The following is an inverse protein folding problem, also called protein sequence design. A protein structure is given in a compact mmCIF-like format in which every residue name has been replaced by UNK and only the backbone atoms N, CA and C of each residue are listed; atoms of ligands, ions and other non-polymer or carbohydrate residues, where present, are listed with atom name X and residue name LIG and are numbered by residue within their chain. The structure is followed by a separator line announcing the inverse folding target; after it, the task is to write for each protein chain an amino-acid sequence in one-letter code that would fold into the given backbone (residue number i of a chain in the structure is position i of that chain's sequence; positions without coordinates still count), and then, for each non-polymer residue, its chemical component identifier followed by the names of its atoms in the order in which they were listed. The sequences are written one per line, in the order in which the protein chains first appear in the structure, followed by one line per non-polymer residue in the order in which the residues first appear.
data_IF_732257057583
#
_entry.id   IF_732257057583
#
_cell.length_a   1.000
_cell.length_b   1.000
_cell.length_c   1.000
_cell.angle_alpha   90.00
_cell.angle_beta   90.00
_cell.angle_gamma   90.00
#
_symmetry.space_group_name_H-M   'P 1'
#
loop_
_entity.id
_entity.type
_entity.pdbx_description
1 polymer ?
#
# COMPACT_ATOMS: atom_id res chain seq x y z
N UNK A 1 64.56 3.48 -8.81
CA UNK A 1 63.12 3.22 -7.57
C UNK A 1 62.39 4.78 -8.08
N UNK A 2 61.76 4.66 -9.17
CA UNK A 2 60.88 5.29 -9.67
C UNK A 2 59.94 3.95 -10.76
N UNK A 3 59.17 3.30 -10.46
CA UNK A 3 58.37 3.16 -11.77
C UNK A 3 57.04 2.18 -11.28
N UNK A 4 56.55 2.43 -10.07
CA UNK A 4 55.30 1.57 -9.19
C UNK A 4 53.99 2.54 -9.27
N UNK A 5 53.83 3.76 -9.59
CA UNK A 5 52.17 4.16 -9.66
C UNK A 5 52.14 4.77 -11.14
N UNK A 6 51.74 3.48 -12.59
CA UNK A 6 50.95 4.50 -13.20
C UNK A 6 50.37 3.06 -13.41
N UNK A 7 49.40 2.35 -13.00
CA UNK A 7 48.03 1.67 -13.67
C UNK A 7 47.09 1.46 -12.43
N UNK A 8 46.76 2.69 -12.04
CA UNK A 8 45.16 2.75 -11.67
C UNK A 8 44.35 2.94 -12.97
N UNK A 9 43.76 1.96 -13.87
CA UNK A 9 43.23 1.70 -14.55
C UNK A 9 42.00 0.89 -13.66
N UNK A 10 40.60 2.57 -13.34
CA UNK A 10 40.34 2.40 -12.87
C UNK A 10 39.24 0.84 -13.31
N UNK A 11 39.24 0.04 -12.34
CA UNK A 11 38.53 -1.47 -12.66
C UNK A 11 37.28 -0.80 -12.04
N UNK A 12 35.97 -0.49 -13.67
CA UNK A 12 34.87 -0.94 -13.19
C UNK A 12 34.71 -1.78 -12.51
N UNK A 13 34.16 -1.44 -10.95
CA UNK A 13 33.49 -2.44 -10.44
C UNK A 13 32.46 -3.45 -11.04
N UNK A 14 32.96 -4.60 -10.90
CA UNK A 14 31.76 -5.76 -11.62
C UNK A 14 30.72 -5.39 -10.28
N UNK A 15 29.56 -4.64 -10.55
CA UNK A 15 28.68 -4.41 -9.65
C UNK A 15 27.93 -6.08 -9.93
N UNK A 16 27.91 -6.71 -8.79
CA UNK A 16 27.57 -8.12 -9.22
C UNK A 16 26.00 -7.97 -9.09
N UNK A 17 25.31 -8.64 -9.92
CA UNK A 17 24.15 -8.40 -9.98
C UNK A 17 22.82 -8.24 -8.73
N UNK A 18 21.99 -7.75 -8.42
CA UNK A 18 21.15 -7.34 -7.25
C UNK A 18 19.95 -7.87 -7.56
N UNK A 19 19.18 -8.83 -6.28
CA UNK A 19 17.99 -8.85 -6.67
C UNK A 19 17.09 -9.11 -5.65
N UNK A 20 15.92 -8.13 -6.09
CA UNK A 20 14.67 -7.14 -5.41
C UNK A 20 13.33 -8.04 -5.42
N UNK A 21 12.22 -8.49 -4.69
CA UNK A 21 11.60 -9.28 -4.47
C UNK A 21 10.13 -8.33 -3.81
N UNK A 22 9.28 -8.51 -4.59
CA UNK A 22 7.92 -8.05 -4.28
C UNK A 22 7.14 -9.45 -4.48
N UNK A 23 6.20 -8.98 -3.68
CA UNK A 23 4.75 -9.79 -3.56
C UNK A 23 3.65 -8.72 -3.63
N UNK A 24 2.71 -9.55 -3.70
CA UNK A 24 0.92 -9.31 -3.52
C UNK A 24 0.14 -10.56 -2.85
N UNK A 25 -1.14 -9.95 -2.70
CA UNK A 25 -1.89 -11.29 -2.29
C UNK A 25 -3.70 -11.13 -3.33
N UNK A 26 -4.12 -11.55 -3.18
CA UNK A 26 -5.56 -11.46 -3.67
C UNK A 26 -6.73 -11.04 -2.56
N UNK A 27 -7.59 -10.75 -2.79
CA UNK A 27 -8.95 -9.75 -1.70
C UNK A 27 -9.18 -10.92 -0.85
N UNK A 28 -9.48 -12.27 -0.98
CA UNK A 28 -9.56 -13.34 -0.23
C UNK A 28 -8.30 -13.94 0.45
N UNK A 29 -7.36 -13.54 0.37
CA UNK A 29 -6.37 -13.50 1.45
C UNK A 29 -6.78 -13.26 2.75
N UNK A 30 -6.23 -14.44 4.10
CA UNK A 30 -6.78 -13.50 5.09
C UNK A 30 -6.47 -12.32 5.75
N UNK A 31 -5.70 -12.02 5.86
CA UNK A 31 -5.08 -10.61 6.35
C UNK A 31 -5.99 -9.67 5.54
N UNK A 32 -5.76 -10.02 3.53
CA UNK A 32 -6.38 -8.74 3.00
C UNK A 32 -7.86 -9.02 3.18
N UNK A 33 -8.60 -10.18 3.37
CA UNK A 33 -9.77 -10.07 3.68
C UNK A 33 -10.49 -9.10 5.12
N UNK A 34 -9.54 -9.18 6.36
CA UNK A 34 -9.86 -8.04 7.50
C UNK A 34 -9.32 -6.71 7.18
N UNK A 35 -8.42 -6.65 6.09
CA UNK A 35 -8.20 -5.05 5.75
C UNK A 35 -9.69 -4.50 5.49
N UNK A 36 -10.05 -5.36 4.15
CA UNK A 36 -10.86 -4.65 3.72
C UNK A 36 -12.43 -4.63 4.52
N UNK A 37 -12.69 -5.69 5.29
CA UNK A 37 -13.60 -5.40 6.08
C UNK A 37 -13.17 -3.99 7.33
N UNK A 38 -12.32 -3.67 7.78
CA UNK A 38 -12.34 -2.66 7.67
C UNK A 38 -12.64 -1.52 7.37
N UNK A 39 -11.86 -1.26 6.39
CA UNK A 39 -12.01 -0.25 5.32
C UNK A 39 -13.27 0.24 4.96
N UNK A 40 -13.89 -1.38 4.51
CA UNK A 40 -15.61 -1.28 4.29
C UNK A 40 -16.07 -0.81 5.37
N UNK A 41 -15.99 -1.19 6.94
CA UNK A 41 -16.50 -0.08 7.85
C UNK A 41 -16.57 1.20 7.78
N UNK A 42 -14.99 1.19 7.56
CA UNK A 42 -14.96 2.90 7.34
C UNK A 42 -15.29 3.49 6.50
N UNK A 43 -15.97 3.28 5.40
CA UNK A 43 -16.27 3.58 4.23
C UNK A 43 -17.59 3.87 4.54
N UNK A 44 -18.44 2.61 5.18
CA UNK A 44 -19.72 2.96 5.68
C UNK A 44 -19.84 4.31 6.65
N UNK A 45 -19.14 4.50 7.44
CA UNK A 45 -19.02 5.57 8.63
C UNK A 45 -18.88 6.70 7.74
N UNK A 46 -17.70 7.30 7.54
CA UNK A 46 -17.78 8.29 6.53
C UNK A 46 -18.58 8.54 5.16
N UNK A 47 -18.95 7.64 4.71
CA UNK A 47 -20.21 8.01 3.70
C UNK A 47 -21.35 8.74 4.23
N UNK A 48 -21.81 8.56 5.68
CA UNK A 48 -23.50 9.24 6.38
C UNK A 48 -22.75 10.32 7.12
N UNK A 49 -21.02 10.22 8.13
CA UNK A 49 -20.65 11.44 8.83
C UNK A 49 -19.12 11.20 8.10
N UNK A 50 -18.81 12.07 7.49
CA UNK A 50 -17.41 12.11 7.19
C UNK A 50 -16.19 12.39 8.20
N UNK A 51 -17.38 13.08 9.24
CA UNK A 51 -16.19 13.61 10.70
C UNK A 51 -15.97 12.12 11.71
N UNK A 52 -16.42 11.23 10.99
CA UNK A 52 -16.39 9.74 11.48
C UNK A 52 -15.06 9.74 11.97
N UNK A 53 -14.74 9.14 13.19
CA UNK A 53 -13.11 9.12 13.91
C UNK A 53 -12.98 7.33 14.16
N UNK A 54 -12.32 6.41 13.23
CA UNK A 54 -12.53 5.25 13.11
C UNK A 54 -11.53 4.40 13.01
N UNK A 55 -11.01 4.20 14.28
CA UNK A 55 -9.68 2.58 14.27
C UNK A 55 -10.07 1.34 14.36
N UNK A 56 -10.94 0.74 13.30
CA UNK A 56 -11.83 -0.71 13.42
C UNK A 56 -10.23 -1.86 12.72
N UNK A 57 -10.39 -2.48 13.26
CA UNK A 57 -9.14 -3.65 13.49
C UNK A 57 -10.33 -5.12 13.42
N UNK A 58 -9.89 -5.97 12.77
CA UNK A 58 -10.59 -7.25 12.07
C UNK A 58 -9.57 -8.72 12.53
N UNK A 59 -10.19 -9.64 13.27
CA UNK A 59 -9.40 -10.74 12.90
C UNK A 59 -10.29 -12.03 12.08
N UNK A 60 -9.71 -12.94 11.53
CA UNK A 60 -10.97 -13.74 10.98
C UNK A 60 -9.77 -15.34 10.82
N UNK A 61 -10.59 -16.20 11.36
CA UNK A 61 -9.59 -17.61 11.52
C UNK A 61 -10.82 -18.50 11.16
N UNK A 62 -10.66 -19.66 11.47
CA UNK A 62 -11.72 -20.72 11.08
C UNK A 62 -12.55 -20.63 11.76
N UNK A 63 -14.29 -20.66 11.22
CA UNK A 63 -15.58 -20.43 11.70
C UNK A 63 -15.88 -19.01 12.52
N UNK A 64 -15.05 -18.41 12.88
CA UNK A 64 -14.72 -16.95 13.50
C UNK A 64 -14.46 -15.25 12.60
N UNK A 65 -15.06 -14.57 12.20
CA UNK A 65 -14.78 -13.24 11.89
C UNK A 65 -14.99 -12.03 13.44
N UNK A 66 -13.99 -11.68 13.90
CA UNK A 66 -14.23 -10.39 15.45
C UNK A 66 -13.78 -9.40 14.74
N UNK A 67 -14.89 -8.28 15.04
CA UNK A 67 -14.52 -6.75 14.66
C UNK A 67 -14.20 -6.39 16.04
N UNK A 68 -13.28 -5.21 16.35
CA UNK A 68 -13.07 -4.69 17.28
C UNK A 68 -12.62 -3.32 17.17
N UNK A 69 -12.41 -2.29 17.76
CA UNK A 69 -11.68 -1.26 17.98
C UNK A 69 -13.23 0.54 18.23
N UNK A 70 -12.15 1.37 18.06
CA UNK A 70 -12.92 2.42 18.72
C UNK A 70 -13.48 3.50 17.23
N UNK A 71 -14.77 3.38 17.56
CA UNK A 71 -15.58 3.77 16.54
C UNK A 71 -16.56 5.06 17.00
N UNK A 72 -16.07 6.81 17.08
CA UNK A 72 -17.07 7.64 16.83
C UNK A 72 -17.66 8.48 15.57
N UNK A 73 -19.15 8.15 15.69
CA UNK A 73 -19.81 8.74 14.51
C UNK A 73 -21.20 8.60 14.92
N UNK A 74 -21.47 9.91 14.34
CA UNK A 74 -23.22 10.32 14.22
C UNK A 74 -23.91 8.62 12.98
N UNK A 75 -22.83 8.03 12.38
CA UNK A 75 -23.45 7.38 11.66
C UNK A 75 -23.92 5.82 11.99
N UNK A 76 -24.63 5.13 11.64
CA UNK A 76 -24.92 3.82 12.23
C UNK A 76 -24.73 2.03 11.34
N UNK A 77 -23.38 2.44 11.42
CA UNK A 77 -22.39 0.94 10.84
C UNK A 77 -23.40 -0.10 10.77
N UNK A 78 -24.06 -0.90 10.00
CA UNK A 78 -24.62 -2.24 10.23
C UNK A 78 -23.43 -3.56 10.15
N UNK A 79 -22.21 -2.73 11.05
CA UNK A 79 -21.10 -4.32 10.73
C UNK A 79 -21.22 -5.48 10.72
N UNK A 80 -22.70 -5.98 11.20
CA UNK A 80 -22.60 -7.38 10.66
C UNK A 80 -22.88 -7.98 9.09
N UNK A 81 -24.12 -7.02 8.64
CA UNK A 81 -23.78 -6.96 7.35
C UNK A 81 -22.65 -6.41 6.58
N UNK A 82 -22.11 -5.96 7.02
CA UNK A 82 -21.01 -5.09 6.26
C UNK A 82 -20.32 -6.38 6.08
N UNK A 83 -19.80 -6.73 7.04
CA UNK A 83 -18.87 -8.48 7.33
C UNK A 83 -19.49 -9.25 6.50
N UNK A 84 -20.84 -9.86 6.15
CA UNK A 84 -21.40 -10.78 5.69
C UNK A 84 -21.52 -10.42 3.86
N UNK A 85 -21.35 -9.10 3.47
CA UNK A 85 -21.62 -8.67 2.35
C UNK A 85 -20.14 -8.56 1.70
N UNK A 86 -19.11 -8.42 2.34
CA UNK A 86 -17.50 -8.60 1.89
C UNK A 86 -17.23 -9.78 2.22
N UNK A 87 -17.92 -10.92 2.73
CA UNK A 87 -17.41 -12.10 2.55
C UNK A 87 -17.89 -12.75 1.19
N UNK A 88 -19.65 -12.06 0.67
CA UNK A 88 -20.20 -13.14 -0.33
C UNK A 88 -19.02 -12.42 -1.31
N UNK A 89 -18.90 -11.11 -1.50
CA UNK A 89 -18.13 -10.56 -2.99
C UNK A 89 -17.22 -10.89 -2.63
N UNK A 90 -16.13 -11.24 -1.56
CA UNK A 90 -14.95 -11.96 -1.98
C UNK A 90 -15.03 -13.53 -2.53
N UNK A 91 -15.98 -14.16 -1.89
CA UNK A 91 -16.71 -15.66 -2.76
C UNK A 91 -16.50 -16.37 -1.29
N UNK A 92 -16.51 -16.03 -0.14
CA UNK A 92 -16.78 -16.98 0.86
C UNK A 92 -18.12 -16.84 1.05
N UNK A 93 -18.53 -18.29 2.03
CA UNK A 93 -19.74 -18.09 2.34
C UNK A 93 -20.33 -17.53 3.94
N UNK A 94 -20.96 -16.10 3.79
CA UNK A 94 -21.04 -15.85 5.42
C UNK A 94 -21.57 -16.37 6.28
N UNK A 95 -22.39 -17.74 5.86
CA UNK A 95 -22.94 -18.57 7.05
C UNK A 95 -21.89 -19.92 7.80
N UNK A 96 -21.02 -19.53 6.84
CA UNK A 96 -19.72 -20.64 7.79
C UNK A 96 -18.63 -20.19 8.99
N UNK A 97 -19.36 -18.64 9.15
CA UNK A 97 -18.42 -17.47 9.74
C UNK A 97 -19.49 -16.81 10.96
N UNK A 98 -19.22 -17.66 12.16
CA UNK A 98 -19.93 -16.44 13.52
C UNK A 98 -19.07 -15.29 13.28
N UNK A 99 -19.95 -13.73 13.13
CA UNK A 99 -19.09 -12.43 13.92
C UNK A 99 -19.57 -12.11 15.52
N UNK A 100 -18.52 -11.78 15.62
CA UNK A 100 -18.23 -11.20 16.78
C UNK A 100 -17.94 -9.56 16.90
N UNK A 101 -18.84 -8.75 17.50
CA UNK A 101 -18.34 -7.45 17.29
C UNK A 101 -18.25 -6.28 18.47
N UNK A 102 -16.88 -6.22 18.85
CA UNK A 102 -16.65 -5.31 20.35
C UNK A 102 -16.20 -4.18 19.89
N UNK A 103 -17.10 -3.00 19.45
CA UNK A 103 -16.94 -1.72 19.01
C UNK A 103 -17.04 -0.68 20.40
N UNK A 104 -16.35 0.19 20.85
CA UNK A 104 -16.74 1.32 21.59
C UNK A 104 -16.31 2.94 21.15
N UNK A 105 -16.63 3.71 22.21
CA UNK A 105 -16.61 5.07 21.82
C UNK A 105 -15.14 5.14 22.14
N UNK A 106 -14.17 6.29 21.14
CA UNK A 106 -12.79 6.28 21.03
C UNK A 106 -12.16 7.38 22.78
N UNK A 107 -11.72 7.13 23.66
CA UNK A 107 -11.04 7.64 24.57
C UNK A 107 -11.30 9.20 24.63
N UNK A 108 -11.50 9.64 25.36
CA UNK A 108 -11.51 11.44 25.90
C UNK A 108 -10.62 12.14 25.96
N UNK A 109 -9.52 11.54 26.23
CA UNK A 109 -8.36 11.74 26.50
C UNK A 109 -7.24 11.61 24.91
N UNK A 110 -7.62 10.80 23.98
CA UNK A 110 -7.30 10.50 22.59
C UNK A 110 -8.02 11.43 21.96
N UNK A 111 -9.26 11.98 22.01
CA UNK A 111 -10.39 12.63 21.55
C UNK A 111 -9.31 14.23 21.84
N UNK A 112 -9.25 14.31 23.12
CA UNK A 112 -8.94 15.61 23.31
C UNK A 112 -7.76 16.20 23.41
N UNK A 113 -6.74 15.02 22.63
CA UNK A 113 -5.40 15.58 22.06
C UNK A 113 -5.34 15.65 20.61
N UNK A 114 -6.29 15.12 19.82
CA UNK A 114 -6.60 15.38 18.83
C UNK A 114 -7.37 16.48 18.26
N UNK A 115 -7.98 17.09 18.67
CA UNK A 115 -9.37 18.50 19.20
C UNK A 115 -9.46 19.03 20.22
N UNK A 116 -8.13 19.57 20.04
CA UNK A 116 -8.16 20.68 21.25
C UNK A 116 -9.42 21.72 21.31
N UNK A 117 -9.79 22.10 22.57
CA UNK A 117 -11.36 23.25 22.91
C UNK A 117 -10.72 24.23 22.47
N UNK A 118 -11.27 24.77 20.73
CA UNK A 118 -10.65 25.94 20.76
C UNK A 118 -11.04 27.22 21.76
N UNK A 119 -10.08 28.03 22.56
CA UNK A 119 -10.34 29.17 22.98
C UNK A 119 -10.90 30.07 21.52
N UNK A 120 -12.16 30.94 22.27
CA UNK A 120 -13.18 32.09 21.46
C UNK A 120 -12.15 32.99 20.20
N UNK A 121 -11.70 32.69 19.07
CA UNK A 121 -10.94 33.54 18.04
C UNK A 121 -9.79 32.36 17.30
N UNK A 122 -9.92 31.14 18.38
CA UNK A 122 -8.45 30.41 17.05
C UNK A 122 -9.17 29.77 15.62
N UNK A 123 -8.50 29.66 14.54
CA UNK A 123 -8.55 29.10 13.42
C UNK A 123 -8.80 27.61 13.66
N UNK A 124 -10.24 27.00 12.82
CA UNK A 124 -10.51 26.04 12.86
C UNK A 124 -9.45 25.08 11.93
N UNK A 125 -8.14 25.08 12.29
CA UNK A 125 -7.61 24.57 11.17
C UNK A 125 -6.37 24.28 12.29
N UNK A 126 -6.72 23.53 13.46
CA UNK A 126 -5.42 23.46 14.75
C UNK A 126 -6.19 21.48 15.12
N UNK A 127 -6.16 21.03 14.06
CA UNK A 127 -6.05 19.50 14.11
C UNK A 127 -5.03 19.09 14.29
N UNK A 128 -4.63 18.77 15.77
CA UNK A 128 -3.21 17.67 15.63
C UNK A 128 -3.40 16.54 15.59
N UNK A 129 -1.90 15.61 15.14
CA UNK A 129 -1.49 14.34 14.58
C UNK A 129 -2.34 13.02 15.92
N UNK A 130 -3.17 12.72 14.87
CA UNK A 130 -4.30 11.73 16.09
C UNK A 130 -2.97 9.91 16.51
N UNK A 131 -1.58 10.71 16.57
CA UNK A 131 -0.60 9.27 16.73
C UNK A 131 0.39 9.85 16.67
N UNK A 132 1.65 9.58 16.87
CA UNK A 132 3.02 9.52 16.72
C UNK A 132 3.49 8.64 16.07
N UNK A 133 4.75 8.75 14.96
CA UNK A 133 4.90 8.05 14.02
C UNK A 133 6.07 8.25 12.91
N UNK A 134 6.37 7.72 12.18
CA UNK A 134 6.92 7.55 11.04
C UNK A 134 6.42 7.22 9.70
N UNK A 135 6.43 8.03 8.79
CA UNK A 135 5.82 7.57 7.67
C UNK A 135 6.59 7.34 6.27
N UNK A 136 6.95 6.84 5.82
CA UNK A 136 7.59 7.03 4.66
C UNK A 136 6.49 7.14 3.25
N UNK A 137 6.98 7.39 2.02
CA UNK A 137 6.83 7.47 0.49
C UNK A 137 8.04 7.28 -0.02
N UNK A 138 7.59 6.55 -1.25
CA UNK A 138 8.64 6.88 -2.51
C UNK A 138 7.93 6.41 -3.36
N UNK A 139 8.82 6.77 -4.50
CA UNK A 139 8.66 6.86 -5.94
C UNK A 139 10.15 6.58 -6.59
N UNK A 140 10.15 6.06 -7.89
CA UNK A 140 10.86 5.76 -8.98
C UNK A 140 10.14 6.05 -10.64
N UNK A 141 11.27 6.60 -11.14
CA UNK A 141 11.13 6.30 -12.55
C UNK A 141 11.29 4.82 -13.65
N UNK A 142 11.15 3.97 -12.68
CA UNK A 142 11.46 2.45 -13.68
C UNK A 142 9.73 2.38 -14.56
N UNK A 143 8.42 2.80 -13.67
CA UNK A 143 7.64 2.32 -14.45
C UNK A 143 6.48 3.61 -14.67
N UNK A 144 5.75 3.94 -15.69
CA UNK A 144 4.41 5.02 -15.56
C UNK A 144 3.59 4.56 -14.20
N UNK A 145 3.58 4.28 -13.19
CA UNK A 145 3.06 3.68 -12.01
C UNK A 145 3.85 4.78 -11.19
N UNK A 146 4.86 4.93 -11.38
CA UNK A 146 6.57 5.57 -10.48
C UNK A 146 6.46 4.86 -9.20
N UNK A 147 6.80 3.67 -9.61
CA UNK A 147 7.04 2.37 -8.47
C UNK A 147 7.60 1.26 -9.11
N UNK A 148 8.25 1.03 -7.97
CA UNK A 148 9.34 -0.20 -8.53
C UNK A 148 8.45 -1.58 -9.25
N UNK A 149 9.14 -2.10 -10.59
CA UNK A 149 8.82 -2.90 -11.58
C UNK A 149 8.40 -4.29 -10.81
N UNK A 150 9.33 -4.95 -10.47
CA UNK A 150 8.85 -6.04 -9.41
C UNK A 150 7.42 -5.77 -8.65
N UNK A 151 7.01 -4.43 -7.71
CA UNK A 151 6.14 -4.36 -7.20
C UNK A 151 4.86 -4.20 -8.31
N UNK A 152 4.66 -3.70 -9.00
CA UNK A 152 3.76 -2.83 -10.07
C UNK A 152 3.50 -4.51 -10.60
N UNK A 153 4.77 -5.72 -11.18
CA UNK A 153 4.16 -6.74 -11.94
C UNK A 153 3.30 -7.38 -10.38
N UNK A 154 4.01 -7.73 -9.54
CA UNK A 154 3.20 -8.42 -8.47
C UNK A 154 1.59 -7.79 -8.36
N UNK A 155 1.53 -6.43 -7.68
CA UNK A 155 0.11 -5.94 -8.04
C UNK A 155 -1.08 -6.04 -9.11
N UNK A 156 -0.25 -6.35 -10.61
CA UNK A 156 -1.15 -6.71 -11.96
C UNK A 156 -1.48 -7.79 -11.89
N UNK A 157 -0.44 -8.95 -11.29
CA UNK A 157 -0.42 -10.67 -11.66
C UNK A 157 -1.55 -10.95 -10.52
N UNK A 158 -2.18 -10.26 -9.03
CA UNK A 158 -3.09 -10.09 -8.57
C UNK A 158 -4.24 -9.98 -8.73
N UNK A 159 -4.24 -8.84 -9.68
CA UNK A 159 -5.29 -7.89 -10.17
C UNK A 159 -6.28 -8.75 -11.37
N UNK A 160 -5.21 -9.22 -12.24
CA UNK A 160 -5.61 -10.21 -13.41
C UNK A 160 -6.27 -11.80 -12.98
N UNK A 161 -5.51 -12.02 -11.54
CA UNK A 161 -6.02 -13.34 -11.07
C UNK A 161 -7.65 -13.02 -10.62
N UNK A 162 -7.64 -12.48 -9.91
CA UNK A 162 -8.89 -11.64 -9.51
C UNK A 162 -9.93 -11.55 -10.32
N UNK A 163 -9.61 -10.66 -11.46
CA UNK A 163 -10.46 -10.45 -12.35
C UNK A 163 -11.01 -11.92 -13.62
N UNK A 164 -9.79 -12.57 -13.78
CA UNK A 164 -10.36 -13.71 -14.76
C UNK A 164 -10.91 -15.21 -13.25
N UNK A 165 -11.04 -14.84 -12.22
CA UNK A 165 -11.58 -15.50 -11.47
C UNK A 165 -13.19 -15.12 -11.06
N UNK A 166 -13.40 -14.02 -11.35
CA UNK A 166 -14.64 -13.29 -11.20
C UNK A 166 -15.47 -13.41 -12.47
N UNK A 167 -14.79 -13.07 -13.27
CA UNK A 167 -15.43 -13.26 -14.93
C UNK A 167 -15.38 -14.70 -15.33
N UNK A 168 -14.55 -15.91 -14.60
CA UNK A 168 -15.23 -17.04 -14.93
C UNK A 168 -13.80 -17.46 -16.27
N UNK A 169 -12.90 -16.68 -16.84
CA UNK A 169 -11.56 -16.88 -17.96
C UNK A 169 -10.63 -17.76 -17.16
N UNK A 170 -10.20 -18.16 -15.47
CA UNK A 170 -10.28 -19.18 -14.82
C UNK A 170 -11.20 -19.62 -14.05
N UNK A 171 -11.99 -20.79 -14.36
CA UNK A 171 -12.79 -20.96 -13.64
C UNK A 171 -12.85 -21.77 -12.16
N UNK A 172 -11.54 -22.34 -11.76
CA UNK A 172 -11.75 -23.31 -10.91
C UNK A 172 -10.57 -22.76 -10.05
N UNK A 173 -10.10 -21.53 -9.71
CA UNK A 173 -9.22 -20.44 -8.60
C UNK A 173 -10.30 -19.92 -7.44
N UNK A 174 -9.78 -20.17 -6.49
CA UNK A 174 -11.02 -19.79 -5.31
C UNK A 174 -10.05 -17.96 -5.13
N UNK A 175 -10.94 -17.38 -4.50
CA UNK A 175 -10.34 -16.32 -3.85
C UNK A 175 -9.05 -16.03 -3.19
N UNK A 176 -8.57 -16.81 -2.49
CA UNK A 176 -7.45 -16.90 -1.69
C UNK A 176 -6.22 -16.84 -2.73
N UNK A 177 -4.93 -16.14 -2.44
CA UNK A 177 -3.83 -16.48 -3.15
C UNK A 177 -2.87 -15.34 -3.08
N UNK A 178 -1.24 -15.76 -3.39
CA UNK A 178 -0.27 -15.02 -3.14
C UNK A 178 0.77 -15.18 -4.21
N UNK A 179 1.32 -13.83 -4.76
CA UNK A 179 2.31 -13.98 -5.54
C UNK A 179 3.82 -13.26 -5.23
N UNK A 180 4.69 -13.27 -5.67
CA UNK A 180 6.22 -13.30 -5.64
C UNK A 180 7.23 -12.84 -6.55
N UNK A 181 7.16 -12.00 -7.44
CA UNK A 181 8.04 -11.54 -8.41
C UNK A 181 9.37 -11.58 -8.25
N UNK A 182 10.53 -12.12 -8.69
CA UNK A 182 11.63 -11.51 -8.20
C UNK A 182 12.29 -11.33 -8.95
N UNK A 183 13.34 -10.18 -9.66
CA UNK A 183 13.59 -8.78 -10.53
C UNK A 183 15.40 -8.79 -10.25
N UNK A 184 16.26 -8.80 -11.17
CA UNK A 184 17.42 -8.94 -11.58
C UNK A 184 17.89 -7.33 -11.44
N UNK A 185 18.86 -6.79 -10.95
CA UNK A 185 19.47 -5.24 -11.29
C UNK A 185 20.56 -5.14 -11.51
N UNK A 186 21.02 -4.27 -12.41
CA UNK A 186 22.58 -4.15 -12.23
C UNK A 186 22.54 -2.42 -11.55
N UNK A 187 23.59 -2.11 -10.79
CA UNK A 187 22.94 -1.23 -10.08
C UNK A 187 21.37 -1.19 -9.46
N UNK A 188 21.21 0.25 -9.89
CA UNK A 188 19.48 1.17 -9.96
C UNK A 188 18.78 0.30 -11.21
N UNK A 189 18.89 -0.30 -12.23
CA UNK A 189 18.62 -0.37 -13.58
C UNK A 189 17.93 -2.10 -13.58
N UNK A 190 16.41 -1.95 -13.69
CA UNK A 190 15.93 -3.37 -13.79
C UNK A 190 16.50 -4.33 -14.77
N UNK A 191 16.80 -5.36 -14.55
CA UNK A 191 17.20 -5.84 -15.83
C UNK A 191 16.43 -7.34 -16.76
N UNK A 192 15.75 -8.17 -15.79
CA UNK A 192 14.93 -8.76 -15.95
C UNK A 192 14.51 -9.78 -14.77
N UNK A 193 12.74 -9.87 -14.93
CA UNK A 193 12.26 -10.87 -14.19
C UNK A 193 12.98 -12.58 -14.03
N UNK A 194 13.16 -13.06 -13.13
CA UNK A 194 14.08 -13.76 -13.11
C UNK A 194 13.24 -15.12 -12.69
N UNK A 195 12.47 -15.07 -11.77
CA UNK A 195 11.28 -16.00 -10.75
C UNK A 195 10.08 -15.32 -10.27
N UNK A 196 9.43 -15.76 -10.65
CA UNK A 196 7.68 -15.82 -10.40
C UNK A 196 7.35 -16.72 -9.68
N UNK A 197 6.40 -16.69 -8.16
CA UNK A 197 5.94 -17.60 -7.86
C UNK A 197 3.80 -17.43 -7.55
N UNK A 198 3.37 -18.37 -8.07
CA UNK A 198 1.97 -18.39 -8.02
C UNK A 198 1.33 -19.34 -7.12
N UNK A 199 0.83 -18.59 -6.13
CA UNK A 199 0.22 -19.55 -5.05
C UNK A 199 -1.00 -19.38 -4.82
N UNK A 200 -2.36 -19.88 -5.62
CA UNK A 200 -3.36 -19.74 -5.68
C UNK A 200 -4.56 -21.00 -5.79
N UNK A 201 -5.38 -20.80 -4.83
CA UNK A 201 -6.44 -21.31 -4.41
C UNK A 201 -6.89 -22.08 -5.48
N UNK A 202 -7.73 -23.35 -5.45
CA UNK A 202 -8.14 -23.81 -6.12
C UNK A 202 -8.56 -25.52 -6.00
N UNK A 203 -9.95 -25.75 -6.91
CA UNK A 203 -10.80 -26.52 -6.41
C UNK A 203 -10.08 -28.21 -6.00
N UNK A 204 -10.12 -29.03 -5.55
CA UNK A 204 -9.94 -30.61 -5.53
C UNK A 204 -9.78 -31.22 -6.77
N UNK A 205 -10.36 -31.25 -7.84
CA UNK A 205 -10.40 -31.38 -8.98
C UNK A 205 -9.80 -31.05 -10.10
N UNK A 206 -9.30 -29.83 -9.83
CA UNK A 206 -8.39 -28.65 -10.95
C UNK A 206 -7.06 -29.64 -10.84
N UNK A 207 -6.76 -29.77 -12.69
CA UNK A 207 -5.84 -29.87 -13.32
C UNK A 207 -5.12 -29.10 -13.48
N UNK A 208 -4.17 -28.62 -12.55
CA UNK A 208 -2.81 -27.98 -12.25
C UNK A 208 -2.01 -27.33 -13.72
N UNK A 209 -1.86 -28.56 -14.81
CA UNK A 209 -1.50 -28.23 -15.71
C UNK A 209 -1.94 -27.40 -16.71
N UNK A 210 -3.72 -27.92 -16.51
CA UNK A 210 -4.31 -27.07 -17.54
C UNK A 210 -4.60 -25.59 -17.03
N UNK A 211 -4.47 -25.31 -15.51
CA UNK A 211 -4.24 -24.10 -14.85
C UNK A 211 -2.79 -23.66 -15.49
N UNK A 212 -1.92 -24.04 -15.02
CA UNK A 212 -0.61 -23.56 -15.75
C UNK A 212 -0.68 -22.96 -17.35
N UNK A 213 -1.31 -23.18 -18.44
CA UNK A 213 -1.50 -23.61 -19.62
C UNK A 213 -2.63 -22.13 -20.24
N UNK A 214 -3.91 -21.84 -18.30
CA UNK A 214 -4.64 -20.58 -18.58
C UNK A 214 -3.94 -19.63 -18.46
N UNK A 215 -3.04 -19.83 -17.19
CA UNK A 215 -2.24 -18.45 -16.51
C UNK A 215 -1.39 -17.85 -17.77
N UNK A 216 -0.53 -19.00 -18.18
CA UNK A 216 0.05 -18.46 -19.83
C UNK A 216 -0.76 -17.76 -20.41
N UNK A 217 -1.47 -18.24 -21.02
CA UNK A 217 -2.68 -17.97 -22.30
C UNK A 217 -3.17 -16.44 -21.56
N UNK A 218 -3.94 -16.07 -20.33
CA UNK A 218 -4.29 -14.88 -20.18
C UNK A 218 -4.30 -13.99 -18.79
N UNK A 219 -3.04 -14.58 -18.28
CA UNK A 219 -2.51 -13.93 -17.21
C UNK A 219 -0.91 -13.61 -17.19
N UNK A 220 -0.06 -13.98 -17.25
CA UNK A 220 1.43 -13.51 -17.17
C UNK A 220 1.60 -12.69 -18.85
N UNK A 221 0.97 -12.78 -20.13
CA UNK A 221 0.81 -11.65 -21.15
C UNK A 221 0.76 -10.44 -20.76
N UNK A 222 -0.56 -10.38 -20.02
CA UNK A 222 -0.80 -8.93 -19.47
C UNK A 222 0.03 -8.16 -18.24
N UNK A 223 -0.07 -9.53 -17.07
CA UNK A 223 0.61 -8.77 -15.92
C UNK A 223 2.42 -8.35 -16.34
N UNK A 224 3.13 -8.80 -17.28
CA UNK A 224 4.27 -8.53 -17.65
C UNK A 224 4.54 -7.70 -18.92
N UNK A 225 3.24 -6.88 -19.66
CA UNK A 225 3.19 -6.21 -20.57
C UNK A 225 4.25 -5.01 -20.51
N UNK A 226 5.40 -4.80 -21.51
CA UNK A 226 6.46 -4.14 -21.26
C UNK A 226 7.43 -4.21 -20.26
N UNK A 227 7.67 -5.13 -19.64
CA UNK A 227 8.58 -5.67 -18.96
C UNK A 227 9.49 -6.94 -18.78
N UNK A 228 10.63 -7.06 -19.11
CA UNK A 228 11.70 -8.56 -19.51
C UNK A 228 11.51 -9.52 -18.61
N UNK A 229 10.83 -10.48 -19.42
CA UNK A 229 10.10 -11.50 -18.26
C UNK A 229 10.16 -13.05 -19.40
N UNK A 230 10.80 -12.67 -20.12
CA UNK A 230 10.88 -14.09 -21.45
C UNK A 230 11.45 -15.12 -20.48
N UNK A 231 12.37 -15.19 -19.86
CA UNK A 231 13.31 -16.12 -19.46
C UNK A 231 12.85 -16.24 -17.79
N UNK A 232 11.57 -15.92 -17.42
CA UNK A 232 11.28 -15.83 -15.53
C UNK A 232 11.20 -17.50 -15.85
N UNK A 233 11.63 -17.64 -14.44
CA UNK A 233 11.26 -19.36 -14.24
C UNK A 233 9.82 -18.95 -13.00
N UNK A 234 8.27 -20.06 -13.98
CA UNK A 234 7.49 -19.87 -13.20
C UNK A 234 7.35 -20.88 -12.19
N UNK A 235 6.65 -20.61 -11.14
CA UNK A 235 6.32 -21.42 -10.07
C UNK A 235 5.06 -21.49 -9.34
N UNK A 236 4.58 -22.63 -9.80
CA UNK A 236 2.85 -22.63 -9.73
C UNK A 236 2.35 -23.54 -8.59
N UNK A 237 1.77 -23.21 -7.53
CA UNK A 237 1.76 -23.57 -6.09
C UNK A 237 2.66 -24.54 -5.63
N UNK A 238 4.06 -24.44 -5.32
CA UNK A 238 4.82 -25.44 -5.24
C UNK A 238 4.70 -26.34 -3.67
N UNK A 239 3.76 -25.45 -2.71
CA UNK A 239 3.52 -26.80 -2.19
C UNK A 239 2.47 -28.10 -2.37
N UNK A 240 2.17 -28.00 -3.85
CA UNK A 240 0.69 -28.66 -4.32
C UNK A 240 -0.32 -28.44 -3.96
N UNK A 241 -1.07 -29.27 -3.67
CA UNK A 241 -2.45 -28.54 -3.72
C UNK A 241 -2.86 -27.46 -2.86
N UNK A 242 -3.72 -26.45 -3.15
CA UNK A 242 -3.78 -25.51 -2.46
C UNK A 242 -6.04 -25.45 -2.46
N UNK A 243 -6.25 -26.03 -1.65
CA UNK A 243 -7.85 -26.62 -1.92
C UNK A 243 -8.83 -25.47 -0.90
N UNK A 244 -8.11 -25.74 0.55
CA UNK A 244 -8.19 -24.61 1.77
C UNK A 244 -7.33 -23.87 1.57
N UNK A 245 -8.46 -22.42 1.70
CA UNK A 245 -7.59 -20.90 1.62
C UNK A 245 -8.34 -20.16 2.64
N UNK A 246 -8.18 -19.13 2.76
CA UNK A 246 -8.58 -18.21 3.54
C UNK A 246 -8.37 -18.12 5.01
N UNK A 247 -9.47 -17.79 5.88
CA UNK A 247 -9.50 -17.90 7.35
C UNK A 247 -9.96 -19.36 7.55
N UNK A 248 -9.93 -20.38 6.89
CA UNK A 248 -10.40 -21.77 6.90
C UNK A 248 -8.56 -22.35 7.44
N UNK A 249 -7.92 -21.74 6.38
CA UNK A 249 -6.18 -22.01 6.21
C UNK A 249 -5.69 -21.55 7.02
N UNK A 250 -5.78 -20.17 7.51
CA UNK A 250 -4.55 -19.22 8.21
C UNK A 250 -5.58 -18.51 8.59
N UNK A 251 -5.04 -17.76 9.93
CA UNK A 251 -5.60 -16.89 10.92
C UNK A 251 -5.04 -15.36 10.03
N UNK A 252 -5.82 -14.36 9.58
CA UNK A 252 -5.61 -13.08 9.02
C UNK A 252 -5.90 -12.52 10.38
N UNK A 253 -5.53 -10.60 10.14
CA UNK A 253 -5.38 -9.78 10.99
C UNK A 253 -5.21 -8.13 10.09
N UNK A 254 -5.69 -7.32 10.53
CA UNK A 254 -5.68 -6.07 10.08
C UNK A 254 -4.22 -5.63 10.00
N UNK A 255 -3.71 -5.20 8.65
CA UNK A 255 -2.11 -4.49 9.13
C UNK A 255 -1.37 -5.29 9.31
N UNK A 256 -1.80 -6.27 8.40
CA UNK A 256 -0.60 -7.51 8.65
C UNK A 256 0.19 -7.73 7.18
N UNK A 257 -0.09 -6.97 6.47
CA UNK A 257 0.42 -7.19 4.63
C UNK A 257 1.21 -5.56 4.23
N UNK A 258 1.79 -4.85 5.81
CA UNK A 258 2.07 -3.84 5.20
C UNK A 258 3.32 -3.28 4.12
N UNK A 259 4.18 -4.74 3.98
CA UNK A 259 5.07 -4.24 2.60
C UNK A 259 4.03 -4.54 1.19
N UNK A 260 2.96 -5.44 1.04
CA UNK A 260 2.38 -5.48 0.23
C UNK A 260 1.34 -3.94 -0.36
N UNK A 261 1.06 -3.57 0.93
CA UNK A 261 0.72 -2.33 0.75
C UNK A 261 1.32 -0.74 0.38
N UNK A 262 2.37 -1.25 0.10
CA UNK A 262 3.44 -0.33 0.45
C UNK A 262 4.75 -0.33 -0.95
N UNK A 263 5.51 -0.51 -0.50
CA UNK A 263 6.94 -1.08 -1.80
C UNK A 263 7.48 -1.67 -1.46
N UNK A 264 7.16 -2.53 -0.86
CA UNK A 264 8.33 -4.13 -0.72
C UNK A 264 8.92 -3.82 0.06
N UNK A 265 10.11 -4.43 -0.10
CA UNK A 265 11.65 -4.49 -0.17
C UNK A 265 12.41 -3.45 -0.72
N UNK A 266 11.77 -2.21 -1.35
CA UNK A 266 12.33 -0.69 -1.79
C UNK A 266 12.70 0.65 -0.77
N UNK A 267 11.46 0.38 0.07
CA UNK A 267 11.77 1.53 0.88
C UNK A 267 11.13 1.11 2.91
N UNK A 268 11.68 1.36 3.52
CA UNK A 268 11.24 0.97 4.79
C UNK A 268 9.77 1.61 5.07
N UNK A 269 9.38 0.95 5.75
CA UNK A 269 7.71 1.21 6.58
C UNK A 269 7.80 1.71 8.09
N UNK A 270 7.33 2.79 8.37
CA UNK A 270 7.21 3.37 9.24
C UNK A 270 6.68 2.55 10.69
N UNK A 271 5.72 1.20 10.15
CA UNK A 271 4.86 0.21 10.87
C UNK A 271 3.62 0.55 11.07
N UNK A 272 3.61 1.82 11.42
CA UNK A 272 1.55 1.84 11.08
C UNK A 272 0.66 1.28 10.26
N UNK A 273 -0.62 0.22 10.31
CA UNK A 273 -0.72 0.11 9.24
C UNK A 273 -1.80 1.24 8.90
N UNK A 274 -2.14 1.05 7.56
CA UNK A 274 -3.64 2.11 6.84
C UNK A 274 -4.88 1.35 7.10
N UNK A 275 -5.14 -0.01 6.66
CA UNK A 275 -6.80 0.01 6.63
C UNK A 275 -7.20 0.00 7.94
N UNK A 276 -8.65 0.20 7.76
CA UNK A 276 -9.76 0.28 9.40
C UNK A 276 -9.42 2.01 10.02
N UNK A 277 -8.46 2.74 9.18
CA UNK A 277 -8.16 4.28 10.36
C UNK A 277 -8.44 4.93 9.35
N UNK A 278 -9.21 6.15 9.88
CA UNK A 278 -9.82 7.40 9.43
C UNK A 278 -8.47 8.43 8.91
N UNK A 279 -9.04 9.57 8.56
CA UNK A 279 -7.56 10.36 7.90
C UNK A 279 -7.11 11.41 8.87
N UNK A 280 -7.67 11.20 10.19
CA UNK A 280 -6.88 11.34 11.26
C UNK A 280 -5.60 11.23 12.08
N UNK A 281 -5.65 10.00 11.62
CA UNK A 281 -4.47 8.89 11.61
C UNK A 281 -3.31 9.35 11.00
N UNK A 282 -1.88 10.05 11.04
CA UNK A 282 -1.42 10.30 10.16
C UNK A 282 -0.65 8.74 9.77
N UNK A 283 -0.26 7.65 10.45
CA UNK A 283 0.06 6.73 9.92
C UNK A 283 -0.67 6.21 8.63
N UNK A 284 -1.74 6.82 8.16
CA UNK A 284 -2.61 6.65 6.45
C UNK A 284 -2.25 7.92 6.16
N UNK A 285 -2.79 8.81 6.75
CA UNK A 285 -2.87 9.85 5.42
C UNK A 285 -1.41 10.89 5.47
N UNK A 286 -0.44 10.83 6.48
CA UNK A 286 0.92 11.10 5.72
C UNK A 286 1.74 10.34 5.42
N UNK A 287 1.72 9.15 5.30
CA UNK A 287 1.93 7.97 4.52
C UNK A 287 1.53 7.99 2.73
N UNK A 288 0.13 8.50 2.48
CA UNK A 288 -0.72 9.01 1.41
C UNK A 288 0.33 10.45 1.01
N UNK A 289 0.74 11.27 1.47
CA UNK A 289 1.04 12.39 1.27
C UNK A 289 2.82 12.35 0.93
N UNK A 290 3.15 11.81 2.08
CA UNK A 290 4.96 11.22 1.71
C UNK A 290 4.82 10.73 0.05
N UNK A 291 3.94 9.68 -0.45
CA UNK A 291 3.99 9.24 -1.75
C UNK A 291 3.43 10.31 -2.58
N UNK A 292 2.46 11.08 -2.03
CA UNK A 292 1.77 12.29 -2.98
C UNK A 292 3.19 13.00 -3.20
N UNK A 293 4.06 13.48 -2.42
CA UNK A 293 5.52 14.32 -2.39
C UNK A 293 6.53 13.43 -3.62
N UNK A 294 6.48 12.13 -3.16
CA UNK A 294 7.95 11.91 -3.41
C UNK A 294 7.16 11.24 -4.82
N UNK A 295 6.42 10.80 -5.59
CA UNK A 295 5.69 10.92 -6.90
C UNK A 295 6.10 12.18 -7.55
N UNK A 296 5.56 13.29 -6.93
CA UNK A 296 5.60 14.58 -7.64
C UNK A 296 7.03 14.95 -7.70
N UNK A 297 8.33 14.82 -6.91
CA UNK A 297 9.17 14.56 -7.30
C UNK A 297 10.10 14.48 -8.44
N UNK A 298 9.86 12.73 -8.29
CA UNK A 298 10.21 12.15 -9.67
C UNK A 298 9.63 12.54 -10.86
N UNK A 299 8.38 12.76 -11.03
CA UNK A 299 7.56 13.30 -12.40
C UNK A 299 7.96 14.09 -12.64
N UNK A 300 8.38 15.65 -11.50
CA UNK A 300 8.95 17.16 -12.16
C UNK A 300 10.38 16.59 -12.80
N UNK A 301 11.20 15.25 -12.86
CA UNK A 301 12.33 15.00 -13.27
C UNK A 301 13.20 15.72 -11.97
N UNK A 302 13.15 15.76 -10.98
CA UNK A 302 14.27 16.05 -9.98
C UNK A 302 15.08 15.07 -9.04
N UNK A 303 14.26 13.79 -9.11
CA UNK A 303 15.37 13.11 -9.34
C UNK A 303 14.98 11.77 -9.91
N UNK A 304 15.29 10.63 -9.98
CA UNK A 304 15.52 9.52 -10.58
C UNK A 304 14.67 8.42 -9.86
N UNK A 305 14.56 8.72 -8.66
CA UNK A 305 14.15 8.04 -7.34
C UNK A 305 14.23 8.79 -6.09
N UNK A 306 12.88 8.78 -5.19
CA UNK A 306 13.23 9.77 -4.54
C UNK A 306 12.15 9.01 -2.66
N UNK A 307 12.78 9.08 -1.88
CA UNK A 307 12.14 8.62 -0.46
C UNK A 307 11.90 10.20 0.39
N UNK A 308 10.64 10.05 0.75
CA UNK A 308 9.98 10.75 1.57
C UNK A 308 9.70 10.53 3.15
N UNK A 309 9.95 10.92 4.27
CA UNK A 309 9.88 10.63 5.54
C UNK A 309 9.52 11.87 6.25
N UNK A 310 8.62 11.91 6.66
CA UNK A 310 7.36 12.82 7.51
C UNK A 310 7.52 11.78 9.03
N UNK A 311 7.79 12.67 10.26
CA UNK A 311 7.80 11.98 11.44
C UNK A 311 6.72 13.15 12.12
N UNK A 312 5.46 12.52 12.94
CA UNK A 312 4.68 13.32 13.78
C UNK A 312 5.10 12.84 15.27
N UNK A 313 4.43 13.80 16.04
CA UNK A 313 4.43 13.79 17.54
C UNK A 313 2.90 14.32 17.66
N UNK A 314 2.24 13.27 18.74
CA UNK A 314 0.41 12.69 19.28
C UNK A 314 0.25 14.78 19.72
N UNK A 315 -0.78 14.88 19.34
CA UNK A 315 -1.35 16.19 19.26
C UNK A 315 -0.51 17.62 18.70
N UNK A 316 0.70 17.20 17.94
CA UNK A 316 1.21 18.32 17.22
C UNK A 316 0.69 18.66 15.98
N UNK A 317 0.64 19.96 15.13
CA UNK A 317 0.05 19.77 14.01
C UNK A 317 1.07 19.94 13.05
N UNK A 318 2.03 19.98 13.50
CA UNK A 318 3.17 20.43 12.68
C UNK A 318 4.00 18.87 12.58
N UNK A 319 5.02 18.43 11.57
CA UNK A 319 5.66 17.09 11.18
C UNK A 319 7.56 17.55 12.47
N UNK A 320 7.49 17.25 13.43
CA UNK A 320 8.71 16.94 14.15
C UNK A 320 9.98 16.99 13.05
N UNK A 321 9.92 15.92 11.85
CA UNK A 321 10.68 15.94 11.01
C UNK A 321 9.90 16.01 9.19
N UNK A 322 10.70 16.27 8.40
CA UNK A 322 10.87 16.45 6.78
C UNK A 322 11.83 15.71 6.50
N UNK A 323 12.29 14.72 5.65
CA UNK A 323 13.76 14.06 5.46
C UNK A 323 13.00 13.70 4.06
N UNK A 324 14.20 14.16 2.90
CA UNK A 324 14.36 13.82 1.38
C UNK A 324 15.31 12.73 1.22
N UNK A 325 15.48 11.40 0.73
CA UNK A 325 16.58 10.81 -0.09
C UNK A 325 16.62 10.62 -1.09
N UNK A 326 17.14 11.36 -2.44
CA UNK A 326 17.09 10.88 -3.20
C UNK A 326 18.28 9.97 -4.04
N UNK A 327 18.92 9.38 -2.82
CA UNK A 327 19.83 8.33 -3.08
C UNK A 327 20.67 8.65 -4.21
N UNK A 328 21.30 10.11 -3.92
CA UNK A 328 22.21 10.38 -5.09
C UNK A 328 21.70 10.91 -6.64
N UNK A 329 20.29 10.66 -7.42
CA UNK A 329 19.63 11.13 -8.17
C UNK A 329 19.36 12.24 -8.09
N UNK A 330 19.23 13.01 -7.01
CA UNK A 330 18.76 14.67 -7.12
C UNK A 330 19.54 15.45 -7.83
N UNK A 331 18.64 16.22 -8.25
CA UNK A 331 19.52 17.68 -9.19
C UNK A 331 19.84 18.54 -8.38
N UNK A 332 19.55 18.56 -7.41
CA UNK A 332 20.58 19.20 -6.06
C UNK A 332 20.15 18.60 -4.61
N UNK A 333 20.96 19.27 -3.55
CA UNK A 333 21.32 18.33 -2.25
C UNK A 333 19.73 18.32 -1.46
N UNK A 334 19.44 16.97 -1.03
CA UNK A 334 18.36 16.20 -0.39
C UNK A 334 17.57 17.25 0.39
N UNK A 335 18.68 18.37 1.04
CA UNK A 335 18.06 19.63 1.97
C UNK A 335 17.45 20.63 1.63
N UNK A 336 18.16 20.71 0.37
CA UNK A 336 16.97 21.84 -0.76
C UNK A 336 15.68 21.39 -1.31
N UNK A 337 15.65 19.80 -1.25
CA UNK A 337 14.65 19.62 -1.70
C UNK A 337 13.62 19.32 -0.61
N UNK A 338 13.99 18.91 0.53
CA UNK A 338 13.73 18.87 1.78
C UNK A 338 12.92 20.19 2.11
N UNK A 339 13.86 21.10 2.21
CA UNK A 339 13.28 22.40 2.29
C UNK A 339 12.00 23.03 1.31
N UNK A 340 12.32 22.60 -0.43
CA UNK A 340 10.91 22.90 -0.99
C UNK A 340 9.96 22.24 -0.73
N UNK A 341 10.05 20.94 0.13
CA UNK A 341 8.41 20.60 0.44
C UNK A 341 7.98 21.14 1.75
N UNK A 342 8.74 21.76 2.39
CA UNK A 342 8.10 22.23 3.77
C UNK A 342 7.36 23.93 3.24
N UNK A 343 7.56 24.00 1.68
CA UNK A 343 7.19 25.39 1.35
C UNK A 343 6.17 24.95 0.87
N UNK A 344 6.15 24.30 -0.37
CA UNK A 344 4.70 23.49 -1.56
C UNK A 344 3.56 22.68 -0.95
N UNK A 345 4.16 22.42 0.60
CA UNK A 345 2.86 21.16 1.01
C UNK A 345 2.34 21.48 2.23
N UNK A 346 1.19 21.82 2.82
CA UNK A 346 0.75 21.88 3.91
C UNK A 346 0.75 20.41 4.61
N UNK A 347 1.60 20.25 5.60
CA UNK A 347 1.85 18.95 6.08
C UNK A 347 0.92 19.12 7.31
N UNK A 348 0.11 19.70 7.70
CA UNK A 348 -0.67 19.52 8.98
C UNK A 348 -1.72 18.51 8.52
N UNK A 349 -2.28 17.80 9.55
CA UNK A 349 -3.06 16.64 9.53
C UNK A 349 -3.66 17.34 8.85
N UNK A 350 -4.76 18.40 8.90
CA UNK A 350 -5.58 19.32 8.86
C UNK A 350 -5.60 19.28 6.94
N UNK A 351 -4.51 19.89 6.86
CA UNK A 351 -3.62 20.16 5.34
C UNK A 351 -4.13 19.19 4.53
N UNK A 352 -3.19 18.06 4.85
CA UNK A 352 -3.31 16.93 4.14
C UNK A 352 -4.45 15.81 3.79
N UNK A 353 -5.33 15.81 5.07
CA UNK A 353 -7.00 15.87 4.46
C UNK A 353 -7.69 16.33 3.17
N UNK A 354 -7.40 17.56 3.34
CA UNK A 354 -7.73 19.03 2.69
C UNK A 354 -7.50 18.25 1.33
N UNK A 355 -5.99 18.84 1.28
CA UNK A 355 -5.24 18.80 -0.22
C UNK A 355 -5.61 16.84 -0.85
N UNK A 356 -5.43 15.90 -0.02
CA UNK A 356 -5.58 14.68 -0.94
C UNK A 356 -7.57 14.15 -0.93
N UNK A 357 -8.26 15.30 -0.50
CA UNK A 357 -9.40 14.92 -0.37
C UNK A 357 -10.09 13.65 0.42
N UNK A 358 -9.60 13.49 1.61
CA UNK A 358 -9.45 12.02 2.37
C UNK A 358 -10.56 12.15 2.96
N UNK A 359 -11.76 12.49 3.50
CA UNK A 359 -13.08 12.94 4.07
C UNK A 359 -13.72 11.78 3.09
N UNK A 360 -13.93 11.14 2.13
CA UNK A 360 -14.63 10.51 0.90
C UNK A 360 -14.40 8.70 1.11
N UNK A 361 -15.47 8.40 1.16
CA UNK A 361 -15.50 6.66 1.40
C UNK A 361 -14.56 6.39 0.08
N UNK A 362 -13.10 6.35 0.08
CA UNK A 362 -12.67 5.65 -0.66
C UNK A 362 -11.83 4.34 -0.52
N UNK A 363 -11.74 3.73 0.65
CA UNK A 363 -11.07 3.01 1.59
C UNK A 363 -10.95 1.99 1.19
N UNK A 364 -11.93 1.29 1.21
CA UNK A 364 -11.86 -0.22 0.79
C UNK A 364 -11.03 -0.47 -0.79
N UNK A 365 -11.59 0.47 -1.13
CA UNK A 365 -10.90 0.11 -2.93
C UNK A 365 -9.16 -0.15 -2.67
N UNK A 366 -8.89 0.47 -1.28
CA UNK A 366 -6.76 0.55 -1.28
C UNK A 366 -6.35 -1.38 -0.86
N UNK A 367 -7.79 -1.91 -0.16
CA UNK A 367 -7.33 -2.96 0.48
C UNK A 367 -6.93 -4.24 -0.41
N UNK A 368 -6.71 -4.01 -1.53
CA UNK A 368 -6.38 -5.52 -2.16
C UNK A 368 -5.47 -4.31 -4.08
N UNK A 369 -4.40 -5.06 -4.26
CA UNK A 369 -3.69 -4.45 -4.99
C UNK A 369 -2.90 -3.76 -5.15
N UNK A 370 -2.45 -3.32 -3.51
CA UNK A 370 -1.57 -2.52 -3.17
C UNK A 370 -2.15 -0.96 -3.01
N UNK A 371 -1.92 0.19 -1.67
CA UNK A 371 -2.17 1.32 -1.82
C UNK A 371 -1.83 2.72 -3.14
N UNK A 372 -0.79 1.85 -3.66
CA UNK A 372 0.05 2.96 -4.65
C UNK A 372 0.08 2.47 -5.61
N UNK A 373 0.41 3.06 -6.74
CA UNK A 373 0.11 3.24 -8.03
C UNK A 373 -0.95 2.99 -8.92
N UNK A 374 -2.33 3.32 -8.36
CA UNK A 374 -3.48 3.43 -8.80
C UNK A 374 -3.86 4.90 -9.22
N UNK A 375 -3.51 5.42 -10.62
CA UNK A 375 -4.36 6.80 -10.94
C UNK A 375 -5.73 7.55 -10.09
N UNK A 376 -6.59 6.68 -9.70
CA UNK A 376 -7.92 6.76 -9.50
C UNK A 376 -7.98 7.19 -7.70
N UNK A 377 -6.25 7.10 -7.35
CA UNK A 377 -6.87 7.42 -5.68
C UNK A 377 -5.85 9.36 -5.63
N UNK A 378 -6.57 9.80 -4.95
CA UNK A 378 -5.79 11.51 -4.72
C UNK A 378 -4.61 11.60 -4.77
N UNK A 379 -3.76 11.00 -3.82
CA UNK A 379 -2.36 10.58 -3.83
C UNK A 379 -1.52 9.97 -4.88
N UNK A 380 -1.94 10.02 -6.27
CA UNK A 380 -1.25 9.63 -7.02
C UNK A 380 -1.39 10.43 -8.19
N UNK A 381 -1.90 11.47 -8.31
CA UNK A 381 -2.21 12.79 -8.93
C UNK A 381 -0.62 13.62 -9.05
N UNK A 382 -0.48 14.13 -9.92
CA UNK A 382 1.31 14.94 -10.55
C UNK A 382 0.75 16.63 -10.39
N UNK A 383 0.41 17.40 -9.57
CA UNK A 383 -0.04 18.70 -9.94
C UNK A 383 0.82 19.46 -9.35
N UNK A 384 1.34 19.23 -8.58
CA UNK A 384 2.83 20.71 -8.08
C UNK A 384 4.34 20.04 -8.41
N UNK A 385 4.19 19.05 -9.86
CA UNK A 385 5.50 18.96 -10.23
C UNK A 385 6.40 20.91 -10.71
N UNK A 386 5.51 21.88 -10.50
CA UNK A 386 5.67 23.13 -11.48
C UNK A 386 6.12 24.16 -9.92
N UNK A 387 5.45 23.85 -9.33
CA UNK A 387 5.98 24.34 -7.43
C UNK A 387 7.21 24.35 -6.88
N UNK A 388 7.66 22.92 -6.98
CA UNK A 388 8.70 22.25 -6.38
C UNK A 388 9.64 22.77 -7.20
N UNK A 389 9.33 22.63 -8.48
CA UNK A 389 10.70 22.93 -10.00
C UNK A 389 10.88 24.41 -9.45
N UNK A 390 9.97 25.49 -9.03
CA UNK A 390 10.27 27.11 -9.03
C UNK A 390 11.15 26.87 -7.73
N UNK A 391 11.29 26.49 -7.04
CA UNK A 391 12.18 26.79 -5.42
C UNK A 391 13.41 26.03 -5.75
N UNK A 392 13.69 25.30 -6.54
CA UNK A 392 14.84 25.10 -6.60
C UNK A 392 15.81 25.42 -7.49
N UNK A 393 15.13 26.29 -8.64
CA UNK A 393 15.77 27.04 -9.88
C UNK A 393 16.44 28.72 -9.37
#
# INVERSE_FOLDING_TARGET
MNDIFENTETMKENEHPRFYTAESVMRGHPDKLCDLIADNVLDECLKHDPASRVACEVMATHGHIIVAGEITTNAKPDVFNIVRDTLRDVGYDPKAYQIDCYIHDQSPDIAGAVEPELAEGEDEDTLGAGDQGVMVGYACNETPEYLPMPVVAAQRLVTLLEISRMTGVIPDIGPDGKVQVTMEYNGDTPVRITTVVVSVQHKEDTDINKLADLLDEYVFPLAFDGMPADDAEIILNPSGKFVQGGPDADTGLTGRKLMVDSYGTFAPHGGGAFSGKDATKVDRSAAYMARYIAKNMVAAHLADRCQVTLAYAIGEKDPVMVDVNTFGTGICEDDCLAAAVRKVYDLTPAGIIKQLNLLNPIYSRTAAGGHFGREDFPWENVEHMSDLAAYIV
#
